data_IF_662620707042
#
_entry.id   IF_662620707042
#
_cell.length_a   1.000
_cell.length_b   1.000
_cell.length_c   1.000
_cell.angle_alpha   90.00
_cell.angle_beta   90.00
_cell.angle_gamma   90.00
#
_symmetry.space_group_name_H-M   'P 1'
#
loop_
_entity.id
_entity.type
_entity.pdbx_description
1 polymer ?
#
# COMPACT_ATOMS: atom_id res chain seq x y z
N UNK A 1 19.26 -1.13 -26.18
CA UNK A 1 19.53 -1.26 -27.69
C UNK A 1 18.09 -2.07 -28.75
N UNK A 2 16.92 -2.82 -27.90
CA UNK A 2 15.89 -3.40 -28.25
C UNK A 2 14.96 -1.98 -28.38
N UNK A 3 14.82 -0.83 -27.59
CA UNK A 3 14.01 0.03 -27.90
C UNK A 3 13.95 1.00 -29.25
N UNK A 4 15.60 1.54 -29.79
CA UNK A 4 14.78 2.09 -30.96
C UNK A 4 14.25 1.77 -32.15
N UNK A 5 14.75 0.16 -32.42
CA UNK A 5 14.46 -0.45 -33.16
C UNK A 5 12.80 -0.10 -33.48
N UNK A 6 11.68 -0.92 -32.55
CA UNK A 6 10.43 -0.94 -32.53
C UNK A 6 9.73 0.57 -32.96
N UNK A 7 9.97 1.88 -32.39
CA UNK A 7 9.92 2.97 -32.64
C UNK A 7 10.09 3.16 -34.11
N UNK A 8 10.66 2.92 -34.45
CA UNK A 8 11.32 3.33 -35.89
C UNK A 8 10.20 2.06 -37.16
N UNK A 9 10.10 1.31 -36.52
CA UNK A 9 8.89 0.14 -37.36
C UNK A 9 7.77 0.51 -37.72
N UNK A 10 7.12 1.51 -36.43
CA UNK A 10 5.73 1.62 -36.32
C UNK A 10 4.47 1.18 -36.51
N UNK A 11 5.30 0.11 -35.53
CA UNK A 11 4.24 -1.03 -35.34
C UNK A 11 2.78 -0.54 -34.88
N UNK A 12 1.79 -0.82 -35.42
CA UNK A 12 0.24 -0.93 -35.11
C UNK A 12 -0.23 -1.73 -33.98
N UNK A 13 -0.85 -0.93 -33.08
CA UNK A 13 -1.66 -1.67 -31.84
C UNK A 13 -3.15 -1.99 -32.61
N UNK A 14 -3.10 -3.25 -33.06
CA UNK A 14 -4.45 -3.87 -33.71
C UNK A 14 -5.23 -4.26 -32.31
N UNK A 15 -6.43 -3.86 -32.12
CA UNK A 15 -7.50 -4.77 -31.12
C UNK A 15 -8.09 -5.92 -31.98
N UNK A 16 -8.00 -7.03 -31.32
CA UNK A 16 -8.76 -7.93 -31.67
C UNK A 16 -10.04 -9.00 -30.50
N UNK A 17 -10.66 -8.80 -31.47
CA UNK A 17 -11.79 -9.01 -30.67
C UNK A 17 -12.18 -11.21 -30.71
N UNK A 18 -11.85 -11.82 -29.34
CA UNK A 18 -11.19 -12.96 -29.36
C UNK A 18 -12.37 -13.88 -28.73
N UNK A 19 -12.95 -15.08 -28.87
CA UNK A 19 -13.66 -15.92 -28.06
C UNK A 19 -12.75 -16.36 -26.90
N UNK A 20 -13.60 -16.85 -25.89
CA UNK A 20 -12.91 -17.36 -24.74
C UNK A 20 -11.90 -18.87 -25.06
N UNK A 21 -12.34 -19.75 -25.89
CA UNK A 21 -11.62 -20.65 -26.37
C UNK A 21 -10.26 -20.48 -26.58
N UNK A 22 -10.00 -19.27 -27.85
CA UNK A 22 -9.10 -18.55 -28.51
C UNK A 22 -8.09 -18.43 -27.82
N UNK A 23 -8.94 -17.41 -26.76
CA UNK A 23 -7.51 -16.83 -25.64
C UNK A 23 -7.18 -17.61 -24.67
N UNK A 24 -8.08 -18.84 -24.83
CA UNK A 24 -7.36 -19.88 -24.07
C UNK A 24 -5.91 -20.74 -24.27
N UNK A 25 -6.27 -21.01 -25.98
CA UNK A 25 -5.70 -21.61 -26.46
C UNK A 25 -4.06 -20.75 -26.95
N UNK A 26 -4.10 -19.34 -27.18
CA UNK A 26 -3.11 -18.38 -27.69
C UNK A 26 -2.57 -18.02 -26.70
N UNK A 27 -2.99 -18.09 -24.51
CA UNK A 27 -1.99 -17.48 -23.53
C UNK A 27 -2.23 -19.45 -22.66
N UNK A 28 -1.87 -20.52 -23.26
CA UNK A 28 -2.34 -21.85 -22.85
C UNK A 28 -0.69 -22.16 -21.87
N UNK A 29 0.29 -21.56 -22.14
CA UNK A 29 1.47 -21.72 -21.39
C UNK A 29 1.84 -20.11 -20.74
N UNK A 30 1.19 -19.52 -20.41
CA UNK A 30 1.12 -18.70 -19.17
C UNK A 30 -0.07 -18.54 -18.38
N UNK A 31 0.29 -19.53 -17.30
CA UNK A 31 -0.91 -19.70 -16.17
C UNK A 31 -1.12 -18.36 -15.52
N UNK A 32 -0.54 -17.24 -15.40
CA UNK A 32 -1.52 -15.84 -14.97
C UNK A 32 -2.78 -15.60 -16.06
N UNK A 33 -2.68 -15.50 -17.35
CA UNK A 33 -3.34 -15.25 -18.30
C UNK A 33 -4.77 -15.70 -18.35
N UNK A 34 -3.70 -17.27 -18.26
CA UNK A 34 -5.35 -18.12 -18.00
C UNK A 34 -6.12 -18.08 -16.89
N UNK A 35 -5.68 -17.58 -15.76
CA UNK A 35 -6.27 -17.47 -14.83
C UNK A 35 -6.99 -16.48 -14.49
N UNK A 36 -6.70 -14.98 -15.00
CA UNK A 36 -7.14 -14.20 -15.76
C UNK A 36 -8.46 -14.26 -16.15
N UNK A 37 -8.37 -15.17 -17.47
CA UNK A 37 -9.64 -15.38 -18.73
C UNK A 37 -10.67 -15.92 -17.68
N UNK A 38 -10.02 -17.58 -17.06
CA UNK A 38 -11.16 -18.10 -16.59
C UNK A 38 -11.94 -17.25 -15.05
N UNK A 39 -11.11 -16.18 -14.73
CA UNK A 39 -11.95 -15.16 -13.45
C UNK A 39 -12.77 -14.34 -14.00
N UNK A 40 -12.73 -14.26 -15.53
CA UNK A 40 -13.83 -13.18 -16.16
C UNK A 40 -15.27 -13.78 -16.46
N UNK A 41 -16.35 -13.14 -16.20
CA UNK A 41 -17.91 -12.99 -16.75
C UNK A 41 -17.87 -13.90 -17.90
N UNK A 42 -18.77 -15.09 -18.13
CA UNK A 42 -19.01 -15.61 -19.38
C UNK A 42 -19.24 -14.66 -20.70
N UNK A 43 -20.42 -13.97 -20.21
CA UNK A 43 -20.87 -12.47 -21.27
C UNK A 43 -19.93 -11.89 -21.48
N UNK A 44 -18.73 -11.91 -21.26
CA UNK A 44 -17.82 -10.73 -21.36
C UNK A 44 -16.98 -10.65 -22.98
N UNK A 45 -16.75 -10.37 -23.46
CA UNK A 45 -16.06 -10.00 -24.76
C UNK A 45 -14.73 -10.28 -24.20
N UNK A 46 -13.67 -10.95 -24.73
CA UNK A 46 -12.11 -10.64 -25.07
C UNK A 46 -11.85 -10.10 -25.76
N UNK A 47 -10.43 -9.12 -25.37
CA UNK A 47 -9.86 -8.28 -26.36
C UNK A 47 -8.83 -8.54 -26.15
N UNK A 48 -7.85 -8.93 -27.03
CA UNK A 48 -6.25 -8.58 -27.30
C UNK A 48 -5.85 -7.54 -27.98
N UNK A 49 -4.68 -7.43 -27.97
CA UNK A 49 -4.33 -5.94 -28.38
C UNK A 49 -2.30 -6.73 -29.27
N UNK A 50 -2.49 -6.86 -30.62
CA UNK A 50 -1.13 -7.26 -31.35
C UNK A 50 -0.52 -5.98 -31.59
N UNK A 51 0.94 -6.01 -31.57
CA UNK A 51 1.83 -5.26 -31.79
C UNK A 51 3.31 -6.04 -32.38
N UNK A 52 2.93 -6.36 -33.75
CA UNK A 52 4.24 -6.94 -34.73
C UNK A 52 4.42 -8.04 -33.99
N UNK A 53 5.39 -8.72 -33.51
CA UNK A 53 5.07 -10.34 -32.78
C UNK A 53 4.38 -10.42 -31.74
N UNK A 54 4.00 -9.60 -30.82
CA UNK A 54 3.42 -9.87 -29.76
C UNK A 54 1.85 -9.17 -29.63
N UNK A 55 1.16 -10.45 -28.83
CA UNK A 55 -0.16 -10.46 -28.55
C UNK A 55 -0.07 -10.47 -26.79
N UNK A 56 -0.71 -9.77 -26.49
CA UNK A 56 -1.46 -9.35 -25.15
C UNK A 56 -2.64 -9.25 -24.95
N UNK A 57 -3.03 -9.82 -23.53
CA UNK A 57 -4.39 -9.53 -23.07
C UNK A 57 -4.78 -8.04 -22.32
N UNK A 58 -5.97 -7.24 -22.89
CA UNK A 58 -5.72 -6.24 -22.67
C UNK A 58 -6.70 -5.15 -23.33
N UNK A 59 -8.03 -4.63 -22.38
CA UNK A 59 -9.06 -4.03 -22.88
C UNK A 59 -8.76 -2.41 -23.40
N UNK A 60 -7.69 -1.74 -23.63
CA UNK A 60 -7.36 -0.83 -24.17
C UNK A 60 -8.11 0.77 -23.25
N UNK A 61 -8.05 1.79 -24.56
CA UNK A 61 -7.80 1.70 -25.37
C UNK A 61 -6.02 1.85 -25.23
N UNK A 62 -5.20 1.61 -26.60
CA UNK A 62 -3.56 1.73 -26.82
C UNK A 62 -3.56 2.89 -28.20
N UNK A 63 -2.34 3.50 -27.87
CA UNK A 63 -2.22 4.60 -28.85
C UNK A 63 -2.12 4.00 -30.21
N UNK A 64 -2.06 4.75 -31.48
CA UNK A 64 -2.39 4.08 -32.93
C UNK A 64 -1.20 2.95 -33.49
N UNK A 65 -0.32 3.47 -33.21
CA UNK A 65 1.18 3.14 -33.54
C UNK A 65 2.61 3.03 -32.36
N UNK A 66 3.47 2.58 -32.46
CA UNK A 66 4.55 2.44 -31.51
C UNK A 66 5.31 3.66 -31.86
N UNK A 67 5.18 4.59 -32.79
CA UNK A 67 5.64 5.72 -32.92
C UNK A 67 5.66 6.78 -31.91
N UNK A 68 4.32 6.57 -31.50
CA UNK A 68 3.66 7.61 -30.83
C UNK A 68 4.68 7.78 -28.81
N UNK A 69 5.27 6.67 -28.79
CA UNK A 69 6.26 6.61 -27.76
C UNK A 69 7.85 6.92 -28.07
N UNK A 70 7.70 8.13 -28.13
CA UNK A 70 8.85 8.79 -27.93
C UNK A 70 9.60 8.81 -26.90
N UNK A 71 9.50 8.74 -25.89
CA UNK A 71 10.02 9.05 -24.55
C UNK A 71 10.24 8.03 -23.38
N UNK A 72 11.06 7.47 -22.80
CA UNK A 72 10.42 6.63 -22.12
C UNK A 72 11.59 6.36 -21.22
N UNK A 73 11.57 5.81 -20.23
CA UNK A 73 12.34 5.19 -19.31
C UNK A 73 12.30 4.14 -18.06
N UNK A 74 12.86 2.99 -18.26
CA UNK A 74 12.84 2.43 -16.84
C UNK A 74 13.10 2.89 -15.70
N UNK A 75 12.79 2.34 -14.70
CA UNK A 75 12.57 3.97 -13.20
C UNK A 75 12.99 2.72 -12.20
N UNK A 76 12.92 1.42 -12.15
CA UNK A 76 13.23 0.91 -11.09
C UNK A 76 12.57 -1.09 -10.80
N UNK A 77 13.43 -2.05 -11.07
CA UNK A 77 12.74 -2.98 -10.98
C UNK A 77 12.18 -3.61 -9.10
N UNK A 78 10.96 -3.87 -8.77
CA UNK A 78 10.36 -4.91 -7.80
C UNK A 78 10.22 -5.95 -7.75
N UNK A 79 10.34 -6.93 -6.77
CA UNK A 79 9.14 -8.59 -6.44
C UNK A 79 7.64 -7.08 -6.25
N UNK A 80 6.76 -8.34 -6.40
CA UNK A 80 5.44 -8.63 -5.83
C UNK A 80 5.00 -10.05 -5.99
N UNK A 81 4.10 -10.05 -5.25
CA UNK A 81 3.48 -11.39 -5.09
C UNK A 81 2.08 -11.29 -6.18
N UNK A 82 1.70 -12.76 -6.85
CA UNK A 82 0.75 -12.95 -7.59
C UNK A 82 -0.62 -12.53 -6.74
N UNK A 83 -1.50 -11.30 -7.65
CA UNK A 83 -3.03 -11.28 -6.44
C UNK A 83 -2.25 -10.50 -5.21
N UNK A 84 -1.40 -10.32 -4.90
CA UNK A 84 -1.31 -9.78 -3.73
C UNK A 84 -0.52 -11.00 -2.18
N UNK A 85 -0.84 -12.31 -2.71
CA UNK A 85 -0.69 -12.72 -1.65
C UNK A 85 0.28 -13.69 -1.67
N UNK A 86 1.07 -13.72 -0.52
CA UNK A 86 2.50 -14.05 -0.18
C UNK A 86 2.79 -15.20 -0.35
N UNK A 87 1.74 -15.99 -0.33
CA UNK A 87 1.90 -17.90 -0.26
C UNK A 87 1.80 -18.12 -2.04
N UNK A 88 1.78 -17.52 -2.97
CA UNK A 88 1.90 -17.12 -4.30
C UNK A 88 3.06 -16.68 -4.54
N UNK A 89 3.24 -16.93 -6.41
CA UNK A 89 4.03 -17.25 -7.32
C UNK A 89 4.79 -15.48 -6.59
N UNK A 90 5.61 -15.72 -6.71
CA UNK A 90 6.85 -14.56 -7.11
C UNK A 90 6.97 -13.49 -8.05
N UNK A 91 6.53 -12.58 -8.71
CA UNK A 91 7.04 -12.10 -9.75
C UNK A 91 7.96 -10.78 -9.78
N UNK A 92 8.54 -10.58 -10.95
CA UNK A 92 9.31 -9.48 -10.79
C UNK A 92 8.45 -8.59 -11.69
N UNK A 93 8.53 -7.27 -11.04
CA UNK A 93 7.73 -5.82 -11.63
C UNK A 93 8.65 -4.74 -11.78
N UNK A 94 8.70 -4.55 -13.39
CA UNK A 94 9.18 -3.81 -13.91
C UNK A 94 8.41 -1.86 -13.99
N UNK A 95 9.09 -1.16 -13.34
CA UNK A 95 8.71 0.18 -13.55
C UNK A 95 9.18 1.08 -14.46
N UNK A 96 8.04 1.35 -15.39
CA UNK A 96 8.25 2.64 -16.81
C UNK A 96 7.45 3.53 -16.90
N UNK A 97 8.52 4.72 -17.43
CA UNK A 97 6.95 5.39 -17.35
C UNK A 97 7.67 6.43 -18.69
N UNK A 98 6.30 7.06 -19.80
CA UNK A 98 6.44 7.50 -20.98
C UNK A 98 6.09 8.83 -21.02
N UNK A 99 6.73 9.46 -22.12
CA UNK A 99 6.01 11.02 -22.11
C UNK A 99 5.96 10.86 -23.89
N UNK A 100 5.40 12.16 -24.21
CA UNK A 100 5.34 12.67 -26.06
C UNK A 100 6.43 13.32 -26.28
N UNK A 101 7.73 13.29 -25.25
CA UNK A 101 8.32 14.90 -25.42
C UNK A 101 9.89 13.87 -24.78
N UNK A 102 11.38 14.08 -24.97
CA UNK A 102 12.21 13.83 -24.24
C UNK A 102 12.38 15.43 -22.84
N UNK A 103 12.07 16.27 -23.12
CA UNK A 103 11.92 17.39 -22.27
C UNK A 103 11.44 17.04 -20.75
N UNK A 104 10.09 16.64 -21.08
CA UNK A 104 9.34 16.10 -20.28
C UNK A 104 10.11 15.05 -19.39
N UNK A 105 10.37 14.15 -20.17
CA UNK A 105 10.97 12.73 -19.07
C UNK A 105 12.35 13.04 -18.27
N UNK A 106 13.20 14.25 -19.12
CA UNK A 106 14.11 15.01 -18.42
C UNK A 106 13.67 15.72 -17.11
N UNK A 107 12.58 16.21 -17.31
CA UNK A 107 12.10 17.30 -16.11
C UNK A 107 11.50 16.29 -15.14
N UNK A 108 11.45 15.41 -15.76
CA UNK A 108 10.08 14.01 -14.34
C UNK A 108 11.35 13.31 -13.66
N UNK A 109 12.83 12.96 -14.23
CA UNK A 109 14.04 12.52 -13.99
C UNK A 109 14.65 13.16 -12.65
N UNK A 110 14.82 15.07 -13.36
CA UNK A 110 15.07 16.12 -12.08
C UNK A 110 14.50 15.62 -11.18
N UNK A 111 12.94 15.74 -10.79
CA UNK A 111 11.62 16.18 -9.99
C UNK A 111 11.91 14.67 -9.47
N UNK A 112 12.17 13.47 -9.89
CA UNK A 112 12.43 12.54 -8.70
C UNK A 112 13.94 11.99 -7.99
N UNK A 113 14.67 12.81 -8.42
CA UNK A 113 16.30 12.66 -8.12
C UNK A 113 15.74 14.12 -6.54
N UNK A 114 14.96 14.93 -7.13
CA UNK A 114 15.05 16.46 -6.01
C UNK A 114 14.16 15.35 -4.90
N UNK A 115 13.32 14.66 -5.23
CA UNK A 115 12.34 13.78 -4.36
C UNK A 115 13.38 13.22 -3.41
N UNK A 116 13.67 12.29 -4.01
CA UNK A 116 14.78 11.39 -3.47
C UNK A 116 15.69 11.93 -2.03
N UNK A 117 16.45 13.15 -3.01
CA UNK A 117 17.08 13.87 -1.61
C UNK A 117 16.23 14.28 -0.67
N UNK A 118 14.93 14.19 -0.67
CA UNK A 118 13.67 14.64 0.52
C UNK A 118 13.26 13.66 1.36
N UNK A 119 13.87 12.34 1.11
CA UNK A 119 13.32 10.56 1.18
C UNK A 119 13.28 11.46 2.89
N UNK A 120 12.67 10.93 3.79
CA UNK A 120 12.42 11.01 5.62
C UNK A 120 12.81 9.63 5.94
N UNK A 121 13.62 9.10 5.11
CA UNK A 121 14.61 7.56 5.48
C UNK A 121 15.94 7.72 5.20
N UNK A 122 16.59 8.39 3.88
CA UNK A 122 17.91 8.95 4.12
C UNK A 122 17.88 10.46 4.89
N UNK A 123 16.98 11.26 5.33
CA UNK A 123 17.23 12.41 5.97
C UNK A 123 17.35 12.23 7.60
N UNK A 124 16.12 11.04 7.81
CA UNK A 124 16.25 10.93 9.30
C UNK A 124 17.61 10.15 9.98
N UNK A 125 18.29 9.50 8.67
CA UNK A 125 19.59 8.70 9.22
C UNK A 125 20.44 10.00 9.17
N UNK A 126 20.77 10.85 8.38
CA UNK A 126 21.75 11.41 7.76
C UNK A 126 21.88 12.51 8.80
N UNK A 127 20.66 12.55 9.79
CA UNK A 127 20.41 14.26 10.59
C UNK A 127 20.23 13.34 12.10
N UNK A 128 20.82 12.10 12.31
CA UNK A 128 20.83 11.18 13.97
C UNK A 128 19.18 11.39 14.38
N UNK A 129 18.38 11.10 13.42
CA UNK A 129 16.72 10.96 14.04
C UNK A 129 16.19 9.80 14.55
N UNK A 130 16.20 8.82 13.88
CA UNK A 130 15.95 7.65 13.98
C UNK A 130 16.62 6.83 13.02
N UNK A 131 16.83 5.20 13.15
CA UNK A 131 17.40 3.78 12.99
C UNK A 131 16.23 2.79 12.73
N UNK A 132 15.89 1.91 12.13
CA UNK A 132 15.59 1.03 12.27
C UNK A 132 16.40 -0.77 12.74
N UNK A 133 15.86 -1.89 13.15
CA UNK A 133 16.93 -3.05 13.70
C UNK A 133 15.81 -4.10 13.35
N UNK A 134 16.85 -5.14 12.66
CA UNK A 134 15.69 -6.23 12.46
C UNK A 134 15.04 -6.73 13.92
N UNK A 135 15.67 -6.76 14.87
CA UNK A 135 15.10 -7.11 15.84
C UNK A 135 13.43 -6.58 16.20
N UNK A 136 13.53 -5.24 15.15
CA UNK A 136 11.77 -4.88 15.65
C UNK A 136 11.36 -4.44 13.95
N UNK A 137 11.14 -5.17 12.92
CA UNK A 137 10.70 -4.87 12.12
C UNK A 137 9.32 -3.46 11.96
N UNK A 138 9.65 -2.68 11.21
CA UNK A 138 8.36 -1.70 11.23
C UNK A 138 8.54 -0.56 12.75
N UNK A 139 9.16 -0.79 13.61
CA UNK A 139 9.52 -0.56 15.10
C UNK A 139 10.68 0.61 14.65
N UNK A 140 10.74 2.00 14.90
CA UNK A 140 12.11 2.66 14.68
C UNK A 140 12.65 3.05 15.83
N UNK A 141 13.86 3.32 16.28
CA UNK A 141 14.43 3.43 17.81
C UNK A 141 14.81 5.12 17.45
N UNK A 142 14.34 5.78 18.44
CA UNK A 142 14.01 7.09 18.09
C UNK A 142 15.86 7.72 19.07
N UNK A 143 16.63 8.59 18.33
CA UNK A 143 17.92 9.32 18.34
C UNK A 143 17.49 10.22 19.16
N UNK A 144 18.38 11.14 20.25
CA UNK A 144 18.26 12.00 21.01
C UNK A 144 17.56 13.35 20.61
N UNK A 145 17.73 13.34 18.51
CA UNK A 145 17.36 14.43 18.02
C UNK A 145 15.78 14.63 17.44
N UNK A 146 15.27 12.95 17.09
CA UNK A 146 14.37 12.42 16.75
C UNK A 146 13.17 12.73 18.11
N UNK A 147 13.62 12.35 19.03
CA UNK A 147 13.07 12.45 20.24
C UNK A 147 13.12 13.72 20.73
N UNK A 148 13.57 14.57 20.35
CA UNK A 148 13.37 16.28 20.81
C UNK A 148 12.10 16.25 19.88
N UNK A 149 12.16 16.54 18.60
CA UNK A 149 11.35 16.74 17.72
C UNK A 149 9.61 15.79 18.10
N UNK A 150 9.74 14.34 18.44
CA UNK A 150 8.52 13.80 18.91
C UNK A 150 7.82 14.38 19.79
N UNK A 151 8.87 14.39 21.01
CA UNK A 151 8.27 15.48 22.28
C UNK A 151 7.72 16.65 22.04
N UNK A 152 8.18 17.55 21.53
CA UNK A 152 8.06 18.62 20.67
C UNK A 152 6.14 18.71 20.31
N UNK A 153 5.90 17.49 19.26
CA UNK A 153 4.54 17.56 18.60
C UNK A 153 3.73 16.73 19.47
N UNK A 154 3.94 15.89 20.54
CA UNK A 154 3.25 15.06 21.55
C UNK A 154 3.04 16.59 22.37
N UNK A 155 3.98 17.50 23.00
CA UNK A 155 3.48 18.37 23.98
C UNK A 155 2.45 19.57 23.79
N UNK A 156 2.64 19.83 22.08
CA UNK A 156 1.64 20.56 21.04
C UNK A 156 0.41 20.02 21.04
N UNK A 157 0.29 18.43 20.29
CA UNK A 157 -0.60 18.10 20.97
C UNK A 157 -1.59 17.78 22.22
N UNK A 158 -1.01 17.55 23.19
CA UNK A 158 -1.07 17.82 24.77
C UNK A 158 -2.19 19.20 24.68
N UNK A 159 -1.28 20.15 24.66
CA UNK A 159 -1.75 21.49 24.75
C UNK A 159 -3.17 21.54 24.38
N UNK A 160 -3.07 20.84 22.81
CA UNK A 160 -4.44 21.41 22.30
C UNK A 160 -5.59 20.52 22.76
N UNK A 161 -5.80 19.28 23.05
CA UNK A 161 -6.45 18.72 23.39
C UNK A 161 -6.94 19.95 25.25
N UNK A 162 -6.01 20.21 25.94
CA UNK A 162 -6.44 20.97 27.20
C UNK A 162 -7.39 22.13 26.65
N UNK A 163 -6.99 23.13 25.83
CA UNK A 163 -7.21 24.12 25.06
C UNK A 163 -8.51 23.77 24.41
N UNK A 164 -9.20 22.42 24.38
CA UNK A 164 -10.18 21.84 23.56
C UNK A 164 -11.28 21.39 24.80
N UNK A 165 -10.76 21.34 25.39
CA UNK A 165 -11.58 20.82 26.96
C UNK A 165 -11.69 18.94 26.63
N UNK A 166 -10.46 18.37 26.18
CA UNK A 166 -10.30 16.97 26.47
C UNK A 166 -9.72 16.63 27.38
N UNK A 167 -9.88 15.61 27.36
CA UNK A 167 -9.34 14.87 29.07
C UNK A 167 -8.21 13.53 28.48
N UNK A 168 -7.14 13.81 28.64
CA UNK A 168 -5.95 12.77 28.38
C UNK A 168 -6.22 11.82 29.17
N UNK A 169 -6.28 10.73 28.86
CA UNK A 169 -6.40 9.29 29.80
C UNK A 169 -5.13 8.34 28.80
N UNK A 170 -4.94 7.50 29.81
CA UNK A 170 -3.83 6.15 29.84
C UNK A 170 -4.60 5.00 29.64
N UNK A 171 -4.51 4.02 28.68
CA UNK A 171 -5.17 2.74 28.96
C UNK A 171 -4.19 1.37 28.55
N UNK A 172 -4.01 0.53 29.35
CA UNK A 172 -3.59 -0.53 28.95
C UNK A 172 -3.19 -0.71 27.21
N UNK A 173 -1.99 -1.65 26.89
CA UNK A 173 -1.60 -1.84 25.62
C UNK A 173 -2.58 -3.43 25.07
N UNK A 174 -2.30 -4.55 25.98
CA UNK A 174 -2.74 -5.63 26.03
C UNK A 174 -3.98 -6.00 26.80
N UNK A 175 -4.95 -6.65 26.29
CA UNK A 175 -5.89 -6.76 26.74
C UNK A 175 -6.85 -8.37 26.20
N UNK A 176 -7.46 -9.05 27.00
CA UNK A 176 -7.65 -10.61 26.87
C UNK A 176 -9.03 -10.46 25.27
N UNK A 177 -8.41 -11.26 24.70
CA UNK A 177 -9.87 -11.62 23.53
C UNK A 177 -11.15 -11.14 23.41
N UNK A 178 -11.66 -11.24 24.25
CA UNK A 178 -12.95 -10.94 24.70
C UNK A 178 -13.21 -9.70 24.55
N UNK A 179 -12.57 -8.40 24.57
CA UNK A 179 -12.35 -6.87 24.32
C UNK A 179 -12.84 -6.72 22.85
N UNK A 180 -11.86 -7.50 21.98
CA UNK A 180 -11.61 -7.41 20.86
C UNK A 180 -13.20 -8.20 20.21
N UNK A 181 -13.61 -9.41 20.35
CA UNK A 181 -14.51 -10.06 19.95
C UNK A 181 -16.00 -8.79 20.62
N UNK A 182 -16.06 -8.72 21.77
CA UNK A 182 -17.10 -7.53 22.05
C UNK A 182 -17.21 -6.28 21.35
N UNK A 183 -16.14 -5.67 20.81
CA UNK A 183 -15.88 -4.78 19.96
C UNK A 183 -15.97 -4.95 18.12
N UNK A 184 -15.76 -5.97 17.75
CA UNK A 184 -16.06 -6.66 16.35
C UNK A 184 -15.02 -6.40 15.42
N UNK A 185 -13.79 -5.87 16.62
CA UNK A 185 -12.51 -5.99 15.84
C UNK A 185 -11.75 -6.97 15.44
N UNK A 186 -12.34 -8.18 16.93
CA UNK A 186 -11.26 -9.69 16.04
C UNK A 186 -11.75 -10.17 15.08
N UNK A 187 -13.54 -10.12 14.94
CA UNK A 187 -13.76 -10.29 13.63
C UNK A 187 -13.37 -9.77 12.05
N UNK A 188 -12.69 -8.58 12.36
CA UNK A 188 -12.45 -7.66 11.27
C UNK A 188 -10.57 -7.40 10.89
N UNK A 189 -9.96 -7.59 12.34
CA UNK A 189 -8.66 -7.20 12.41
C UNK A 189 -7.88 -8.45 13.27
N UNK A 190 -8.27 -9.54 13.64
CA UNK A 190 -7.14 -10.43 14.05
C UNK A 190 -6.06 -10.63 13.47
N UNK A 191 -6.10 -10.81 11.62
CA UNK A 191 -4.94 -11.09 10.98
C UNK A 191 -3.76 -10.22 11.26
N UNK A 192 -4.65 -8.66 11.57
CA UNK A 192 -3.98 -7.80 11.36
C UNK A 192 -3.51 -7.04 12.82
N UNK A 193 -3.64 -8.09 13.97
CA UNK A 193 -3.27 -8.20 15.56
C UNK A 193 -1.90 -8.63 15.87
N UNK A 194 -1.10 -8.43 16.71
CA UNK A 194 -0.39 -9.11 17.52
C UNK A 194 -0.92 -9.76 18.88
N UNK A 195 -1.25 -11.14 18.38
CA UNK A 195 -2.08 -12.01 19.55
C UNK A 195 -1.08 -13.02 19.93
N UNK A 196 -1.48 -13.53 21.30
CA UNK A 196 -0.29 -14.07 21.88
C UNK A 196 -1.07 -14.86 23.11
N UNK A 197 -0.68 -16.34 23.23
CA UNK A 197 -1.25 -16.95 24.56
C UNK A 197 -0.59 -16.91 26.10
N UNK A 198 -1.68 -16.98 27.16
CA UNK A 198 -1.09 -16.52 28.59
C UNK A 198 -2.08 -17.19 29.10
N UNK A 199 -1.99 -18.66 29.64
CA UNK A 199 -2.58 -19.53 30.81
C UNK A 199 -3.43 -19.96 30.14
N UNK A 200 -3.38 -20.27 28.96
CA UNK A 200 -5.07 -20.88 27.72
C UNK A 200 -5.82 -20.02 27.47
N UNK A 201 -5.44 -18.41 27.93
CA UNK A 201 -6.36 -16.91 27.25
C UNK A 201 -5.88 -16.32 26.27
N UNK A 202 -6.08 -16.69 25.29
CA UNK A 202 -5.89 -15.52 23.69
C UNK A 202 -5.83 -14.13 24.53
N UNK A 203 -4.64 -13.63 24.06
CA UNK A 203 -4.38 -11.88 24.12
C UNK A 203 -4.08 -11.32 23.29
N UNK A 204 -4.32 -9.48 23.06
CA UNK A 204 -3.94 -9.12 21.66
C UNK A 204 -3.44 -7.87 22.18
N UNK A 205 -2.22 -7.38 21.53
CA UNK A 205 -1.75 -5.80 21.78
C UNK A 205 -2.91 -4.94 20.88
N UNK A 206 -3.23 -3.89 21.45
CA UNK A 206 -4.35 -3.13 21.34
C UNK A 206 -3.71 -2.94 19.45
N UNK A 207 -5.04 -2.74 18.67
CA UNK A 207 -4.70 -2.28 17.14
C UNK A 207 -4.89 -0.85 17.58
N UNK A 208 -6.05 -0.44 18.30
CA UNK A 208 -6.63 0.98 18.38
C UNK A 208 -7.13 0.83 20.08
N UNK A 209 -7.22 2.35 20.41
CA UNK A 209 -7.91 2.77 21.62
C UNK A 209 -9.14 2.56 22.08
N UNK A 210 -9.96 2.26 21.05
CA UNK A 210 -11.37 2.71 21.14
C UNK A 210 -12.20 1.98 22.17
N UNK A 211 -12.07 0.64 22.01
CA UNK A 211 -12.42 -0.69 22.95
C UNK A 211 -12.52 0.08 24.41
N UNK A 212 -11.02 0.05 24.80
CA UNK A 212 -10.14 0.81 25.61
C UNK A 212 -10.81 1.84 26.54
N UNK A 213 -11.24 2.98 25.74
CA UNK A 213 -11.97 4.34 26.15
C UNK A 213 -13.32 3.68 26.30
N UNK A 214 -14.19 2.96 25.50
CA UNK A 214 -15.20 2.56 26.20
C UNK A 214 -15.45 1.67 27.52
N UNK A 215 -14.50 1.02 27.43
CA UNK A 215 -14.35 0.91 29.00
C UNK A 215 -14.05 1.61 30.05
N UNK A 216 -13.29 2.71 29.55
CA UNK A 216 -13.34 3.85 30.48
C UNK A 216 -14.38 4.93 30.62
N UNK A 217 -15.46 4.93 29.81
CA UNK A 217 -16.37 5.19 30.10
C UNK A 217 -17.21 4.67 30.33
N UNK A 218 -17.25 3.11 30.12
CA UNK A 218 -18.31 2.50 31.35
C UNK A 218 -17.93 2.38 32.99
N UNK A 219 -16.82 2.61 32.98
CA UNK A 219 -16.17 2.65 34.50
C UNK A 219 -16.97 3.60 35.72
N UNK A 220 -17.85 4.58 35.10
CA UNK A 220 -19.01 5.49 35.61
C UNK A 220 -20.26 5.74 35.16
N UNK A 221 -21.39 5.86 36.28
CA UNK A 221 -22.43 5.90 35.68
C UNK A 221 -22.19 7.39 35.41
N UNK A 222 -23.14 8.02 34.37
CA UNK A 222 -22.73 9.03 33.92
C UNK A 222 -24.16 9.99 33.54
N UNK A 223 -24.50 11.04 34.14
CA UNK A 223 -26.02 11.73 33.42
C UNK A 223 -25.48 12.48 32.28
N UNK A 224 -26.83 12.36 31.64
CA UNK A 224 -27.49 13.26 30.05
C UNK A 224 -25.95 14.74 30.42
N UNK A 225 -26.13 14.95 31.71
CA UNK A 225 -25.84 16.55 31.59
C UNK A 225 -24.45 16.46 31.31
N UNK A 226 -23.68 15.26 31.78
CA UNK A 226 -22.21 15.04 31.64
C UNK A 226 -22.01 14.29 30.56
N UNK A 227 -22.71 14.17 29.45
CA UNK A 227 -22.28 13.37 28.34
C UNK A 227 -21.23 13.59 26.97
N UNK A 228 -20.62 14.51 27.82
CA UNK A 228 -19.51 15.53 26.76
C UNK A 228 -17.93 15.08 27.08
N UNK A 229 -17.75 13.87 27.39
CA UNK A 229 -16.41 13.54 27.92
C UNK A 229 -15.59 13.16 26.61
N UNK A 230 -14.83 14.08 26.01
CA UNK A 230 -13.94 13.59 25.18
C UNK A 230 -12.71 12.99 25.70
N UNK A 231 -12.43 11.71 25.67
CA UNK A 231 -11.51 11.13 25.71
C UNK A 231 -10.33 11.09 24.20
N UNK A 232 -9.09 11.46 24.60
CA UNK A 232 -7.87 11.21 23.84
C UNK A 232 -6.88 10.37 24.24
N UNK A 233 -5.94 9.70 23.44
CA UNK A 233 -4.39 9.94 23.94
C UNK A 233 -3.71 10.68 23.73
#
# INVERSE_FOLDING_TARGET
MVKSHLVQEKQPFERIEVSRAEALEMFAENKFKVEIINELPEDKTITVYRCGPLVDLCRGPHIPNTSFVKAFACLKASSSYWRGKADRESLQRVYGISFPDSRRLTEYKHFLEEAKKRDHRILGKSQELFFFHELSPGSCFFLPHGARIYNKLMNFMRKQYRDRGYQEVLSPNIYNMQLWETSGHAANYKENMFVFEIEKQEFGLKPMNCPGHCLMFANRVRSYRGFFLIIVF
#
